data_IF_997530998079
#
_entry.id   IF_997530998079
#
_cell.length_a   1.000
_cell.length_b   1.000
_cell.length_c   1.000
_cell.angle_alpha   90.00
_cell.angle_beta   90.00
_cell.angle_gamma   90.00
#
_symmetry.space_group_name_H-M   'P 1'
#
loop_
_entity.id
_entity.type
_entity.pdbx_description
1 polymer ?
#
# COMPACT_ATOMS: atom_id res chain seq x y z
N UNK A 1 22.44 -6.48 -72.73
CA UNK A 1 21.37 -7.11 -71.81
C UNK A 1 22.41 -7.60 -70.87
N UNK A 2 22.26 -7.17 -69.23
CA UNK A 2 22.51 -7.74 -68.60
C UNK A 2 22.74 -6.64 -67.14
N UNK A 3 21.82 -6.56 -66.28
CA UNK A 3 21.18 -5.60 -65.11
C UNK A 3 22.78 -5.18 -63.76
N UNK A 4 23.17 -4.34 -63.26
CA UNK A 4 23.30 -4.05 -62.15
C UNK A 4 22.20 -4.50 -60.93
N UNK A 5 22.50 -5.71 -59.87
CA UNK A 5 21.99 -6.01 -59.13
C UNK A 5 22.71 -4.99 -58.35
N UNK A 6 21.64 -4.14 -57.31
CA UNK A 6 21.70 -3.25 -56.41
C UNK A 6 21.88 -4.56 -55.32
N UNK A 7 22.80 -4.31 -54.61
CA UNK A 7 23.08 -4.82 -53.03
C UNK A 7 22.37 -3.68 -51.96
N UNK A 8 21.65 -3.55 -51.60
CA UNK A 8 20.95 -2.68 -50.74
C UNK A 8 21.25 -3.27 -49.08
N UNK A 9 22.53 -2.77 -48.47
CA UNK A 9 22.74 -3.69 -47.31
C UNK A 9 21.90 -2.06 -46.03
N UNK A 10 20.61 -3.15 -46.43
CA UNK A 10 20.09 -2.15 -44.78
C UNK A 10 20.19 -2.63 -43.94
N UNK A 11 21.08 -1.95 -42.79
CA UNK A 11 21.33 -1.87 -41.44
C UNK A 11 19.95 -1.63 -40.68
N UNK A 12 19.37 -3.33 -39.88
CA UNK A 12 18.90 -2.84 -39.17
C UNK A 12 20.04 -2.74 -37.87
N UNK A 13 19.58 -1.48 -37.44
CA UNK A 13 20.13 -0.57 -36.04
C UNK A 13 18.81 -0.83 -35.23
N UNK A 14 19.40 -2.43 -34.66
CA UNK A 14 18.45 -2.73 -33.69
C UNK A 14 18.51 -1.69 -32.17
N UNK A 15 17.83 -1.09 -32.16
CA UNK A 15 17.62 -0.16 -31.20
C UNK A 15 17.09 -1.03 -29.93
N UNK A 16 17.91 -1.78 -29.60
CA UNK A 16 18.00 -2.45 -27.80
C UNK A 16 17.78 -0.99 -26.95
N UNK A 17 16.56 -0.93 -27.03
CA UNK A 17 15.99 -0.20 -25.59
C UNK A 17 16.02 -0.68 -24.58
N UNK A 18 17.04 -0.07 -23.59
CA UNK A 18 17.01 -0.66 -22.05
C UNK A 18 15.87 -0.35 -21.44
N UNK A 19 14.84 -1.30 -21.25
CA UNK A 19 13.97 -1.65 -20.66
C UNK A 19 14.21 -0.86 -19.29
N UNK A 20 13.61 0.28 -19.08
CA UNK A 20 13.97 0.99 -17.27
C UNK A 20 12.98 0.03 -16.41
N UNK A 21 13.52 -0.75 -15.97
CA UNK A 21 13.33 -1.26 -15.06
C UNK A 21 13.57 -1.03 -13.91
N UNK A 22 12.55 0.38 -13.96
CA UNK A 22 12.23 1.40 -12.64
C UNK A 22 12.41 0.75 -11.77
N UNK A 23 13.26 1.06 -10.45
CA UNK A 23 13.10 0.58 -9.55
C UNK A 23 11.83 0.91 -8.33
N UNK A 24 11.00 -0.03 -7.39
CA UNK A 24 9.92 -0.02 -7.33
C UNK A 24 10.16 1.68 -6.14
N UNK A 25 9.48 2.43 -6.35
CA UNK A 25 9.74 3.37 -5.21
C UNK A 25 8.74 3.34 -4.10
N UNK A 26 9.33 2.74 -3.17
CA UNK A 26 9.13 1.73 -1.44
C UNK A 26 9.49 2.79 -0.46
N UNK A 27 9.72 4.18 -0.76
CA UNK A 27 10.51 5.01 0.35
C UNK A 27 9.30 6.38 0.25
N UNK A 28 8.94 6.50 1.26
CA UNK A 28 7.59 7.59 1.91
C UNK A 28 8.39 8.35 3.03
N UNK A 29 8.41 9.89 3.14
CA UNK A 29 8.94 10.24 3.94
C UNK A 29 10.08 9.78 5.10
N UNK A 30 11.15 9.02 4.68
CA UNK A 30 12.24 8.03 5.44
C UNK A 30 11.61 6.80 5.65
N UNK A 31 10.49 6.42 5.54
CA UNK A 31 10.03 5.14 5.66
C UNK A 31 10.05 4.12 4.54
N UNK A 32 10.95 2.92 4.56
CA UNK A 32 10.97 2.46 3.51
C UNK A 32 10.25 0.96 3.66
N UNK A 33 9.87 0.74 2.86
CA UNK A 33 9.29 -0.62 2.82
C UNK A 33 9.81 -1.76 2.69
N UNK A 34 10.10 -3.36 3.01
CA UNK A 34 10.69 -4.30 3.57
C UNK A 34 11.64 -3.86 4.69
N UNK A 35 11.92 -3.24 4.61
CA UNK A 35 12.82 -2.53 5.66
C UNK A 35 12.52 -2.96 7.38
N UNK A 36 13.47 -3.38 8.23
CA UNK A 36 12.82 -3.82 9.48
C UNK A 36 12.73 -2.93 10.42
N UNK A 37 11.29 -2.98 11.14
CA UNK A 37 10.91 -1.79 11.75
C UNK A 37 11.68 -1.54 13.46
N UNK A 38 12.27 -2.40 13.64
CA UNK A 38 13.18 -1.65 14.55
C UNK A 38 14.07 -0.20 14.04
N UNK A 39 13.92 0.42 12.80
CA UNK A 39 14.32 1.18 12.41
C UNK A 39 13.63 2.44 12.79
N UNK A 40 12.30 2.55 12.52
CA UNK A 40 11.54 3.04 12.89
C UNK A 40 10.45 3.40 14.00
N UNK A 41 11.15 2.61 15.46
CA UNK A 41 10.70 2.58 16.80
C UNK A 41 10.85 4.08 16.86
N UNK A 42 12.21 4.97 17.05
CA UNK A 42 11.49 6.35 17.34
C UNK A 42 10.81 7.38 16.67
N UNK A 43 10.24 6.87 15.92
CA UNK A 43 8.60 7.41 15.23
C UNK A 43 7.69 7.18 15.55
N UNK A 44 7.39 5.84 16.28
CA UNK A 44 6.23 5.24 16.91
C UNK A 44 5.60 5.69 18.48
N UNK A 45 4.43 5.74 18.57
CA UNK A 45 3.60 5.70 20.00
C UNK A 45 3.03 4.05 20.29
N UNK A 46 3.14 4.63 21.67
CA UNK A 46 1.85 3.37 22.05
C UNK A 46 2.56 2.54 21.50
N UNK A 47 1.67 1.30 22.09
CA UNK A 47 2.01 -0.60 21.61
C UNK A 47 2.36 -0.88 19.99
N UNK A 48 2.17 -1.70 20.27
CA UNK A 48 1.51 -2.65 18.62
C UNK A 48 0.71 -3.26 18.71
N UNK A 49 -0.24 -3.35 18.13
CA UNK A 49 -1.24 -3.72 17.81
C UNK A 49 -1.50 -4.41 16.60
N UNK A 50 -2.42 -5.56 17.33
CA UNK A 50 -2.95 -6.53 15.83
C UNK A 50 -4.13 -6.01 14.85
N UNK A 51 -4.18 -5.76 13.80
CA UNK A 51 -5.00 -4.98 12.91
C UNK A 51 -6.30 -6.33 13.17
N UNK A 52 -7.53 -6.10 13.53
CA UNK A 52 -8.36 -6.84 13.75
C UNK A 52 -9.04 -7.36 12.57
N UNK A 53 -9.27 -7.04 11.43
CA UNK A 53 -9.72 -7.49 9.96
C UNK A 53 -8.66 -8.22 9.66
N UNK A 54 -7.30 -7.87 9.62
CA UNK A 54 -6.42 -8.31 9.17
C UNK A 54 -4.98 -9.08 10.31
N UNK A 55 -5.21 -10.00 10.86
CA UNK A 55 -4.27 -10.46 12.60
C UNK A 55 -3.46 -10.94 11.63
N UNK A 56 -2.80 -10.98 10.71
CA UNK A 56 -1.31 -11.44 10.27
C UNK A 56 -0.96 -10.13 10.30
N UNK A 57 -0.82 -9.16 10.53
CA UNK A 57 -0.46 -8.04 11.05
C UNK A 57 -0.49 -6.87 11.98
N UNK A 58 0.62 -6.51 12.45
CA UNK A 58 0.75 -5.60 13.41
C UNK A 58 1.22 -4.31 13.18
N UNK A 59 0.60 -3.48 13.47
CA UNK A 59 -0.03 -2.01 13.53
C UNK A 59 0.97 -1.80 14.73
N UNK A 60 1.95 0.18 14.31
CA UNK A 60 1.90 0.85 15.38
C UNK A 60 2.06 2.05 14.91
N UNK A 61 1.40 3.17 16.18
CA UNK A 61 0.88 4.53 15.63
C UNK A 61 1.88 5.48 15.41
N UNK A 62 2.00 6.12 14.15
CA UNK A 62 3.34 7.52 14.51
C UNK A 62 2.88 8.43 15.64
N UNK A 63 4.00 8.70 15.63
CA UNK A 63 4.16 10.33 17.08
C UNK A 63 3.62 11.34 15.76
N UNK A 64 2.47 12.06 16.51
CA UNK A 64 2.06 13.20 15.78
C UNK A 64 3.66 13.87 15.58
N UNK A 65 3.52 14.63 14.61
CA UNK A 65 4.93 15.95 14.04
C UNK A 65 6.39 14.62 13.81
N UNK A 66 6.17 13.76 14.28
CA UNK A 66 7.74 12.99 14.15
C UNK A 66 8.24 13.00 12.62
N UNK A 67 7.29 13.46 11.57
CA UNK A 67 7.55 14.10 10.36
C UNK A 67 6.78 15.44 10.52
N UNK A 68 7.52 16.16 9.65
CA UNK A 68 7.38 17.52 9.51
C UNK A 68 6.01 17.42 8.17
N UNK A 69 5.20 17.82 8.88
CA UNK A 69 3.30 18.24 8.03
C UNK A 69 2.65 16.73 8.28
N UNK A 70 2.75 16.11 8.96
CA UNK A 70 2.12 14.65 9.34
C UNK A 70 1.52 14.83 10.76
N UNK A 71 0.49 14.43 10.75
CA UNK A 71 -0.59 14.65 12.36
C UNK A 71 -0.53 13.51 12.67
N UNK A 72 -0.52 12.62 12.16
CA UNK A 72 -0.12 11.04 12.36
C UNK A 72 -0.06 10.21 11.16
N UNK A 73 -0.48 9.00 11.88
CA UNK A 73 -0.26 7.94 10.52
C UNK A 73 -0.23 7.02 11.46
N UNK A 74 0.07 5.56 10.53
CA UNK A 74 0.39 4.24 11.20
C UNK A 74 2.05 3.90 10.40
N UNK A 75 2.67 3.01 10.67
CA UNK A 75 3.34 1.89 9.91
C UNK A 75 2.51 0.05 10.45
N UNK A 76 2.56 -0.42 9.49
CA UNK A 76 2.32 -1.98 9.49
C UNK A 76 3.51 -2.93 9.56
N UNK A 77 3.31 -3.56 10.15
CA UNK A 77 4.26 -4.82 9.68
C UNK A 77 4.16 -6.32 9.85
N UNK A 78 4.47 -7.44 9.14
CA UNK A 78 4.14 -8.67 9.41
C UNK A 78 4.41 -9.31 10.52
N UNK A 79 3.72 -10.63 11.15
CA UNK A 79 3.61 -10.90 12.27
C UNK A 79 3.44 -12.74 12.33
N UNK A 80 3.16 -13.39 11.26
CA UNK A 80 3.37 -14.52 10.81
C UNK A 80 4.94 -15.13 10.41
N UNK A 81 5.47 -14.13 9.29
CA UNK A 81 6.60 -14.80 8.84
C UNK A 81 7.95 -15.13 10.01
N UNK A 82 7.33 -14.01 10.85
CA UNK A 82 8.59 -14.12 11.93
C UNK A 82 9.28 -12.88 11.59
N UNK A 83 9.00 -12.09 10.47
CA UNK A 83 10.29 -10.75 10.06
C UNK A 83 9.41 -9.79 10.19
N UNK A 84 9.82 -8.69 10.94
CA UNK A 84 9.53 -7.61 11.39
C UNK A 84 9.09 -6.40 10.18
N UNK A 85 8.99 -6.89 9.07
CA UNK A 85 9.09 -6.30 7.94
C UNK A 85 8.34 -5.00 8.26
N UNK A 86 8.87 -3.57 7.84
CA UNK A 86 7.54 -2.71 7.50
C UNK A 86 7.06 -2.82 5.63
N UNK A 87 5.87 -3.47 6.49
CA UNK A 87 4.62 -3.36 4.71
C UNK A 87 3.70 -2.65 4.50
N UNK A 88 3.30 -1.51 5.31
CA UNK A 88 2.34 -0.60 5.11
C UNK A 88 2.71 0.89 5.55
N UNK A 89 2.64 1.54 4.83
CA UNK A 89 3.30 3.21 5.85
C UNK A 89 1.77 3.67 4.85
N UNK A 90 1.06 4.46 6.61
CA UNK A 90 0.13 5.24 6.55
C UNK A 90 0.01 6.76 6.69
N UNK A 91 -0.01 7.94 6.34
CA UNK A 91 0.37 9.28 6.73
C UNK A 91 -0.84 10.00 6.45
N UNK A 92 -1.14 10.97 7.57
CA UNK A 92 -2.41 12.17 7.75
C UNK A 92 -1.63 13.27 7.65
N UNK A 93 -2.16 14.49 6.93
CA UNK A 93 -1.34 15.07 6.74
C UNK A 93 -2.26 16.26 7.78
N UNK A 94 -1.53 17.66 8.10
CA UNK A 94 -2.01 18.72 8.55
C UNK A 94 -2.45 19.39 7.96
N UNK A 95 -2.79 19.61 6.61
CA UNK A 95 -3.13 20.19 5.64
C UNK A 95 -4.44 19.33 4.95
N UNK A 96 -5.39 19.64 5.72
CA UNK A 96 -6.69 18.43 5.03
C UNK A 96 -7.63 19.03 4.32
N UNK A 97 -7.06 20.37 3.41
CA UNK A 97 -7.90 20.81 2.07
C UNK A 97 -8.03 19.82 1.10
N UNK A 98 -8.88 19.93 0.00
CA UNK A 98 -8.79 19.17 -1.05
C UNK A 98 -7.93 19.91 -1.93
N UNK A 99 -7.38 21.23 -2.18
CA UNK A 99 -6.80 22.15 -2.62
C UNK A 99 -5.27 21.19 -2.49
N UNK A 100 -4.53 21.11 -1.22
CA UNK A 100 -3.98 20.24 -1.30
C UNK A 100 -3.57 18.68 -1.35
N UNK A 101 -4.92 17.77 -1.51
CA UNK A 101 -4.67 17.03 -2.09
C UNK A 101 -4.73 17.02 -3.27
N UNK A 102 -5.50 17.94 -4.31
CA UNK A 102 -5.23 18.17 -5.61
C UNK A 102 -3.89 18.49 -6.41
N UNK A 103 -3.24 19.00 -5.45
CA UNK A 103 -1.55 19.45 -5.56
C UNK A 103 -0.92 18.20 -5.41
N UNK A 104 -1.20 17.45 -4.44
CA UNK A 104 -0.29 16.13 -4.37
C UNK A 104 -0.46 14.90 -5.52
N UNK A 105 -1.76 14.63 -5.94
CA UNK A 105 -2.03 14.46 -6.98
C UNK A 105 -1.67 14.85 -8.03
N UNK A 106 -1.65 15.80 -8.53
CA UNK A 106 -0.53 16.50 -9.83
C UNK A 106 0.79 15.96 -9.68
N UNK A 107 1.36 16.33 -8.40
CA UNK A 107 2.72 15.49 -8.45
C UNK A 107 2.95 13.98 -8.48
N UNK A 108 2.30 13.32 -8.15
CA UNK A 108 2.16 12.02 -8.51
C UNK A 108 1.88 11.53 -9.58
N UNK A 109 1.40 12.19 -10.47
CA UNK A 109 0.71 12.07 -11.78
C UNK A 109 1.70 12.68 -12.74
N UNK A 110 2.41 13.57 -12.16
CA UNK A 110 3.63 14.48 -13.35
C UNK A 110 4.95 12.96 -13.11
N UNK A 111 5.21 12.49 -11.61
CA UNK A 111 6.13 11.67 -11.65
C UNK A 111 5.42 10.31 -12.19
N UNK A 112 4.67 9.83 -12.20
CA UNK A 112 3.97 8.15 -12.60
C UNK A 112 3.12 7.83 -13.28
N UNK A 113 2.87 9.04 -13.52
CA UNK A 113 1.30 9.14 -15.23
C UNK A 113 0.40 8.47 -14.05
N UNK A 114 -0.61 8.94 -15.07
CA UNK A 114 -2.26 8.69 -14.17
C UNK A 114 -2.14 7.49 -13.47
N UNK A 115 -3.53 7.98 -12.63
CA UNK A 115 -3.71 6.88 -11.71
C UNK A 115 -4.20 5.37 -12.37
N UNK A 116 -4.06 4.39 -11.99
CA UNK A 116 -4.41 3.05 -12.32
C UNK A 116 -6.06 2.64 -11.69
N UNK A 117 -6.32 3.29 -10.57
CA UNK A 117 -7.72 3.64 -10.16
C UNK A 117 -8.23 4.67 -9.42
N UNK A 118 -9.34 4.25 -9.91
CA UNK A 118 -10.11 5.04 -8.33
C UNK A 118 -10.94 4.45 -7.35
N UNK A 119 -10.76 4.88 -6.04
CA UNK A 119 -11.04 4.56 -4.90
C UNK A 119 -11.89 4.77 -3.98
N UNK A 120 -12.24 5.90 -4.87
CA UNK A 120 -13.55 6.94 -3.81
C UNK A 120 -14.95 6.33 -4.02
N UNK A 121 -15.86 7.37 -3.23
CA UNK A 121 -17.11 7.13 -3.26
C UNK A 121 -17.85 7.41 -4.57
N UNK A 122 -18.85 7.44 -4.54
CA UNK A 122 -19.62 7.42 -6.03
C UNK A 122 -19.75 8.77 -5.61
N UNK A 123 -20.42 9.53 -4.56
CA UNK A 123 -20.59 11.26 -4.01
C UNK A 123 -19.58 11.91 -3.64
N UNK A 124 -18.04 11.46 -4.06
CA UNK A 124 -16.92 12.02 -3.78
C UNK A 124 -17.02 12.84 -2.40
N UNK A 125 -17.42 12.45 -1.53
CA UNK A 125 -17.15 12.29 0.06
C UNK A 125 -15.91 12.18 0.54
N UNK A 126 -15.41 10.77 -0.06
CA UNK A 126 -14.20 10.15 -0.29
C UNK A 126 -13.72 10.23 -1.65
N UNK A 127 -12.30 10.62 -2.06
CA UNK A 127 -11.61 10.47 -3.05
C UNK A 127 -10.67 9.78 -2.62
N UNK A 128 -10.36 8.59 -3.90
CA UNK A 128 -8.83 8.34 -3.75
C UNK A 128 -8.30 7.76 -5.15
N UNK A 129 -6.97 7.75 -5.32
CA UNK A 129 -6.36 7.55 -6.68
C UNK A 129 -5.57 6.67 -6.19
N UNK A 130 -5.03 5.57 -7.14
CA UNK A 130 -4.33 4.80 -6.79
C UNK A 130 -3.25 4.00 -8.01
N UNK A 131 -1.82 4.07 -7.58
CA UNK A 131 -0.81 3.82 -8.78
C UNK A 131 -0.60 2.44 -8.19
N UNK A 132 0.25 1.44 -9.04
CA UNK A 132 0.00 0.24 -9.46
C UNK A 132 1.55 -0.04 -9.30
N UNK A 133 2.21 -0.74 -8.74
CA UNK A 133 4.27 -0.94 -9.50
C UNK A 133 4.43 -2.29 -9.02
N UNK A 134 4.93 -2.79 -10.16
CA UNK A 134 5.30 -4.57 -9.86
C UNK A 134 6.59 -4.50 -10.67
N UNK A 135 7.61 -5.25 -10.22
CA UNK A 135 8.85 -5.16 -10.90
C UNK A 135 9.43 -6.75 -10.19
N UNK A 136 10.36 -7.68 -10.68
CA UNK A 136 10.93 -8.74 -10.00
C UNK A 136 10.47 -9.61 -9.54
N UNK A 137 8.44 -9.88 -8.99
CA UNK A 137 7.67 -10.72 -8.51
C UNK A 137 7.61 -9.40 -6.98
N UNK A 138 8.20 -8.68 -6.53
CA UNK A 138 7.83 -7.84 -5.91
C UNK A 138 6.51 -6.83 -6.65
N UNK A 139 5.51 -6.49 -5.93
CA UNK A 139 4.69 -5.27 -5.79
C UNK A 139 4.35 -4.66 -4.82
N UNK A 140 3.67 -3.35 -5.22
CA UNK A 140 3.43 -2.46 -4.25
C UNK A 140 2.26 -1.34 -4.87
N UNK A 141 1.62 -0.93 -3.89
CA UNK A 141 0.77 0.17 -4.29
C UNK A 141 0.97 1.25 -3.43
N UNK A 142 0.18 2.55 -4.17
CA UNK A 142 -0.15 4.02 -2.85
C UNK A 142 -1.45 4.18 -3.78
N UNK A 143 -1.65 4.59 -2.75
CA UNK A 143 -3.27 5.43 -2.19
C UNK A 143 -2.82 6.71 -1.70
N UNK A 144 -3.19 8.00 -2.30
CA UNK A 144 -3.39 8.92 -2.39
C UNK A 144 -5.54 9.43 -1.79
N UNK A 145 -5.12 10.16 -0.71
CA UNK A 145 -6.46 9.96 -0.50
C UNK A 145 -7.38 10.85 0.59
N UNK A 146 -8.42 11.70 -0.19
CA UNK A 146 -8.76 13.21 0.33
C UNK A 146 -10.29 12.67 0.92
N UNK A 147 -10.70 12.66 2.11
CA UNK A 147 -11.92 12.83 3.00
C UNK A 147 -12.34 14.05 3.38
N UNK A 148 -13.56 14.43 3.61
CA UNK A 148 -14.37 15.44 3.86
C UNK A 148 -15.68 14.55 5.01
N UNK A 149 -15.54 13.06 5.24
CA UNK A 149 -16.53 12.26 6.05
C UNK A 149 -15.32 12.43 7.77
N UNK A 150 -16.47 13.01 8.43
CA UNK A 150 -15.74 13.12 9.78
C UNK A 150 -15.70 12.13 10.50
N UNK A 151 -16.39 10.68 9.90
CA UNK A 151 -16.86 9.15 10.33
C UNK A 151 -15.23 8.69 9.62
N UNK A 152 -14.94 8.81 8.68
CA UNK A 152 -13.76 8.26 7.83
C UNK A 152 -13.03 9.32 7.75
N UNK A 153 -12.06 8.98 8.40
CA UNK A 153 -10.54 9.55 8.29
C UNK A 153 -10.73 11.08 7.63
N UNK A 154 -10.89 12.13 8.25
CA UNK A 154 -11.08 12.79 7.19
C UNK A 154 -9.88 13.86 7.19
N UNK A 155 -9.78 14.69 6.15
CA UNK A 155 -8.30 15.25 5.25
C UNK A 155 -8.14 14.49 4.24
N UNK A 156 -6.52 14.40 3.84
CA UNK A 156 -5.75 14.43 3.60
C UNK A 156 -4.66 13.23 3.73
N UNK A 157 -4.61 12.12 3.10
CA UNK A 157 -4.16 10.90 3.24
C UNK A 157 -3.15 9.82 2.47
N UNK A 158 -1.84 9.17 2.81
CA UNK A 158 -1.28 8.65 1.75
C UNK A 158 -1.06 7.41 2.50
N UNK A 159 -1.55 6.11 1.78
CA UNK A 159 -1.22 4.95 2.11
C UNK A 159 -0.51 4.47 1.01
N UNK A 160 0.62 3.61 1.56
CA UNK A 160 1.17 2.59 0.64
C UNK A 160 1.61 1.56 1.45
N UNK A 161 1.45 0.37 0.43
CA UNK A 161 1.24 -1.09 0.53
C UNK A 161 2.59 -1.80 -0.04
N UNK A 162 3.33 -2.69 0.81
CA UNK A 162 4.37 -3.50 -0.33
C UNK A 162 3.46 -5.22 -0.12
N UNK A 163 2.49 -4.95 -1.28
CA UNK A 163 1.24 -5.88 -1.56
C UNK A 163 1.77 -7.16 -1.96
N UNK A 164 2.80 -7.58 -2.55
CA UNK A 164 4.10 -9.00 -2.04
C UNK A 164 4.01 -9.35 -0.72
N UNK A 165 4.76 -8.63 0.04
CA UNK A 165 4.84 -9.06 1.35
C UNK A 165 3.64 -9.36 2.10
N UNK A 166 2.38 -8.22 2.05
CA UNK A 166 1.18 -8.33 2.80
C UNK A 166 0.57 -10.21 2.16
N UNK A 167 1.04 -10.21 1.01
CA UNK A 167 0.45 -11.78 0.72
C UNK A 167 1.05 -12.80 1.12
N UNK A 168 2.39 -12.52 1.39
CA UNK A 168 3.26 -13.88 1.96
C UNK A 168 2.69 -13.99 3.26
N UNK A 169 2.60 -13.13 4.40
CA UNK A 169 1.62 -12.82 5.61
C UNK A 169 0.72 -13.79 5.80
N UNK A 170 -0.62 -13.30 4.47
CA UNK A 170 -1.45 -13.99 4.44
C UNK A 170 -1.36 -15.05 4.20
N UNK A 171 -0.31 -15.84 3.32
CA UNK A 171 -0.06 -17.30 3.04
C UNK A 171 -0.06 -18.15 4.46
N UNK A 172 1.14 -17.62 5.03
CA UNK A 172 1.80 -17.86 6.10
C UNK A 172 0.36 -17.99 7.54
N UNK A 173 -0.32 -17.25 7.52
CA UNK A 173 -1.76 -17.35 8.25
C UNK A 173 -2.30 -18.19 8.25
N UNK A 174 -2.72 -18.04 7.00
CA UNK A 174 -3.44 -19.41 6.23
C UNK A 174 -3.05 -21.08 6.25
N UNK A 175 -1.97 -20.78 6.33
CA UNK A 175 -1.28 -22.41 6.24
C UNK A 175 -1.43 -22.63 8.02
N UNK A 176 -1.09 -21.72 8.90
CA UNK A 176 -1.64 -21.89 10.34
C UNK A 176 -2.51 -22.10 10.85
N UNK A 177 -4.25 -21.18 10.10
CA UNK A 177 -5.30 -21.51 10.68
C UNK A 177 -5.95 -22.33 10.19
N UNK A 178 -5.75 -22.79 9.28
CA UNK A 178 -6.25 -23.66 8.74
C UNK A 178 -6.16 -24.98 8.96
N UNK A 179 -5.37 -25.24 9.95
CA UNK A 179 -4.46 -26.29 10.89
C UNK A 179 -5.24 -26.14 11.94
N UNK A 180 -5.70 -25.00 12.90
CA UNK A 180 -6.35 -24.42 14.02
C UNK A 180 -7.68 -25.03 14.01
N UNK A 181 -8.27 -24.75 12.50
CA UNK A 181 -9.57 -24.86 12.21
C UNK A 181 -10.18 -26.56 12.16
N UNK A 182 -9.58 -27.27 11.65
CA UNK A 182 -9.52 -28.58 11.99
C UNK A 182 -9.33 -29.16 12.88
N UNK A 183 -8.67 -28.42 13.64
CA UNK A 183 -8.50 -29.32 14.98
C UNK A 183 -9.28 -28.75 15.91
N UNK A 184 -9.94 -27.36 15.66
CA UNK A 184 -10.68 -27.03 17.14
C UNK A 184 -12.20 -27.13 16.79
N UNK A 185 -12.99 -27.46 15.46
CA UNK A 185 -14.22 -27.19 15.24
C UNK A 185 -14.98 -25.60 15.56
N UNK A 186 -15.02 -24.83 14.41
CA UNK A 186 -14.88 -23.52 14.26
C UNK A 186 -15.74 -22.37 15.14
N UNK A 187 -15.52 -21.04 15.50
CA UNK A 187 -16.07 -20.13 16.78
C UNK A 187 -17.12 -19.91 15.81
N UNK A 188 -17.19 -19.86 14.34
CA UNK A 188 -18.35 -18.90 13.06
C UNK A 188 -19.56 -19.29 13.56
N UNK A 189 -20.17 -20.13 14.35
CA UNK A 189 -21.35 -20.43 13.95
C UNK A 189 -22.32 -19.85 14.70
N UNK A 190 -22.92 -18.59 14.16
CA UNK A 190 -24.51 -18.10 14.37
C UNK A 190 -25.19 -18.92 14.84
N UNK A 191 -25.81 -18.58 16.34
CA UNK A 191 -26.59 -19.87 17.46
C UNK A 191 -28.09 -19.03 17.02
N UNK A 192 -28.31 -18.12 16.89
CA UNK A 192 -29.39 -16.87 16.97
C UNK A 192 -29.20 -15.82 16.78
N UNK A 193 -30.20 -15.28 15.59
CA UNK A 193 -30.18 -13.72 15.44
C UNK A 193 -30.32 -12.69 16.26
N UNK A 194 -30.76 -13.45 17.38
CA UNK A 194 -31.85 -12.49 19.16
C UNK A 194 -30.24 -12.39 19.38
N UNK A 195 -29.66 -12.60 19.53
CA UNK A 195 -28.19 -12.61 20.46
C UNK A 195 -27.78 -11.25 19.76
N UNK A 196 -28.10 -10.55 18.75
CA UNK A 196 -27.32 -9.18 18.45
C UNK A 196 -28.80 -8.62 17.95
N UNK A 197 -29.20 -8.15 18.23
CA UNK A 197 -30.82 -7.62 18.61
C UNK A 197 -30.94 -6.44 19.80
N UNK A 198 -30.48 -5.56 20.08
CA UNK A 198 -30.57 -4.88 20.80
C UNK A 198 -32.01 -4.64 21.48
N UNK A 199 -32.20 -5.06 22.56
CA UNK A 199 -33.39 -4.64 23.60
C UNK A 199 -33.38 -3.32 24.31
#
# INVERSE_FOLDING_TARGET
MKQPIALAVLVLLLVSSPGLAGELPLTLAGFTLGRDMVQYKGHCQGPALVVPDIPFLTERSLTPDAVPGIRGGSLTHGNCLGEDKLLRIKLKFHDTSQKFFNKLVKEYTDRFGKPDSYQGDAFRNVIAWQWDFSQGGEAMSVLVMWSRDKEMRPGVSIKMTLESGVEAEYQCFMAASGRQEQERGGPTAIRSLDEFIPR
#
